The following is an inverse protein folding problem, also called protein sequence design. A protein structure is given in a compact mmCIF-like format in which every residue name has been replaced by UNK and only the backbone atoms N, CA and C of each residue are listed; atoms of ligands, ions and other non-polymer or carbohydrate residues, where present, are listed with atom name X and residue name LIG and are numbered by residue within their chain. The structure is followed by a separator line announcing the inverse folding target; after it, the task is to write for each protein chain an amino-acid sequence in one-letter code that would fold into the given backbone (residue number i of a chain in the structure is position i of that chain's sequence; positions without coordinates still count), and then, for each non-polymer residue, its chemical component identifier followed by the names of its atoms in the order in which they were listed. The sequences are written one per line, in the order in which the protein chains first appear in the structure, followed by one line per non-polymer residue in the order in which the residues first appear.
data_IF_710239565350
#
_entry.id   IF_710239565350
#
_cell.length_a   1.000
_cell.length_b   1.000
_cell.length_c   1.000
_cell.angle_alpha   90.00
_cell.angle_beta   90.00
_cell.angle_gamma   90.00
#
_symmetry.space_group_name_H-M   'P 1'
#
loop_
_entity.id
_entity.type
_entity.pdbx_description
1 polymer ?
#
# COMPACT_ATOMS: atom_id res chain seq x y z
N UNK A 1 11.52 -17.89 -12.13
CA UNK A 1 10.42 -18.43 -12.54
C UNK A 1 10.52 -18.08 -13.88
N UNK A 2 10.29 -18.63 -14.91
CA UNK A 2 10.12 -17.92 -16.67
C UNK A 2 8.65 -18.01 -16.54
N UNK A 3 8.02 -16.99 -17.30
CA UNK A 3 6.42 -16.58 -16.92
C UNK A 3 6.29 -16.86 -18.46
N UNK A 4 5.26 -17.25 -18.84
CA UNK A 4 4.68 -18.20 -20.49
C UNK A 4 3.97 -16.56 -20.83
N UNK A 5 2.61 -16.54 -20.20
CA UNK A 5 1.57 -15.66 -20.63
C UNK A 5 1.85 -14.22 -20.12
N UNK A 6 3.00 -13.66 -19.26
CA UNK A 6 2.98 -11.94 -18.82
C UNK A 6 4.72 -12.10 -19.20
N UNK A 7 4.75 -11.10 -19.84
CA UNK A 7 6.15 -10.75 -19.46
C UNK A 7 6.30 -9.59 -18.18
N UNK A 8 7.63 -9.62 -17.63
CA UNK A 8 7.47 -9.43 -16.33
C UNK A 8 9.23 -8.30 -16.15
N UNK A 9 9.20 -6.99 -16.36
CA UNK A 9 10.28 -6.12 -15.97
C UNK A 9 10.88 -5.69 -14.79
N UNK A 10 11.61 -5.49 -13.88
CA UNK A 10 12.03 -5.51 -12.68
C UNK A 10 12.25 -3.59 -13.02
N UNK A 11 11.73 -2.77 -12.11
CA UNK A 11 11.72 -1.71 -11.66
C UNK A 11 13.17 -1.25 -11.07
N UNK A 12 13.31 -1.68 -10.19
CA UNK A 12 14.64 -1.93 -9.08
C UNK A 12 14.89 -3.46 -8.75
N UNK A 13 16.05 -3.47 -8.34
CA UNK A 13 16.62 -5.04 -7.51
C UNK A 13 15.38 -4.85 -6.36
N UNK A 14 15.05 -4.36 -6.01
CA UNK A 14 14.38 -4.19 -4.62
C UNK A 14 13.20 -4.28 -4.25
N UNK A 15 12.31 -3.72 -5.60
CA UNK A 15 10.75 -3.85 -5.60
C UNK A 15 10.53 -3.25 -6.90
N UNK A 16 9.40 -3.45 -7.30
CA UNK A 16 8.52 -3.01 -8.11
C UNK A 16 8.97 -4.11 -9.46
N UNK A 17 7.78 -4.70 -10.76
CA UNK A 17 8.10 -4.90 -11.75
C UNK A 17 6.75 -3.83 -13.07
N UNK A 18 7.24 -3.70 -13.72
CA UNK A 18 6.41 -3.85 -15.18
C UNK A 18 5.74 -4.67 -15.42
N UNK A 19 4.68 -4.95 -15.61
CA UNK A 19 3.92 -6.30 -16.73
C UNK A 19 3.28 -5.77 -17.60
N UNK A 20 3.61 -6.46 -18.64
CA UNK A 20 3.36 -6.62 -19.90
C UNK A 20 2.47 -7.68 -20.76
N UNK A 21 1.60 -7.73 -21.91
CA UNK A 21 1.14 -9.35 -22.42
C UNK A 21 -0.01 -9.76 -21.82
N UNK A 22 -0.52 -8.47 -21.14
CA UNK A 22 -2.30 -8.77 -20.81
C UNK A 22 -3.03 -7.63 -20.91
N UNK A 23 -4.09 -7.88 -21.27
CA UNK A 23 -5.28 -6.64 -21.43
C UNK A 23 -6.11 -7.19 -19.85
N UNK A 24 -5.69 -6.11 -18.71
CA UNK A 24 -7.07 -6.28 -17.46
C UNK A 24 -8.74 -5.99 -17.77
N UNK A 25 -9.10 -5.72 -19.22
CA UNK A 25 -10.30 -5.37 -19.88
C UNK A 25 -10.70 -6.48 -19.88
N UNK A 26 -10.00 -7.76 -20.53
CA UNK A 26 -10.46 -9.22 -20.58
C UNK A 26 -10.29 -10.35 -19.51
N UNK A 27 -10.84 -11.41 -19.78
CA UNK A 27 -11.13 -12.36 -18.44
C UNK A 27 -9.88 -13.19 -18.62
N UNK A 28 -8.96 -12.99 -17.52
CA UNK A 28 -8.01 -13.48 -17.44
C UNK A 28 -7.87 -15.01 -16.98
N UNK A 29 -7.16 -15.95 -17.84
CA UNK A 29 -6.90 -17.05 -18.08
C UNK A 29 -6.38 -17.14 -16.57
N UNK A 30 -6.33 -18.53 -15.85
CA UNK A 30 -5.65 -19.13 -14.60
C UNK A 30 -4.64 -18.84 -14.45
N UNK A 31 -3.84 -19.24 -15.85
CA UNK A 31 -2.24 -19.23 -16.02
C UNK A 31 -1.58 -18.13 -15.82
N UNK A 32 -2.19 -16.94 -16.77
CA UNK A 32 -2.22 -15.49 -16.65
C UNK A 32 -2.48 -15.18 -15.06
N UNK A 33 -3.08 -15.22 -14.43
CA UNK A 33 -3.40 -14.76 -13.22
C UNK A 33 -2.56 -14.87 -12.39
N UNK A 34 -1.89 -16.31 -12.37
CA UNK A 34 -1.22 -16.99 -11.25
C UNK A 34 0.21 -16.83 -11.14
N UNK A 35 0.54 -16.33 -12.53
CA UNK A 35 1.69 -15.61 -12.93
C UNK A 35 1.70 -14.23 -12.26
N UNK A 36 0.92 -13.44 -12.27
CA UNK A 36 0.14 -12.29 -12.42
C UNK A 36 0.51 -12.25 -10.62
N UNK A 37 -0.24 -12.91 -9.80
CA UNK A 37 -0.01 -13.19 -8.55
C UNK A 37 1.36 -13.65 -8.07
N UNK A 38 1.95 -14.05 -8.57
CA UNK A 38 3.79 -14.45 -8.56
C UNK A 38 4.35 -13.70 -8.61
N UNK A 39 4.32 -12.61 -9.49
CA UNK A 39 5.15 -11.35 -9.63
C UNK A 39 4.77 -10.64 -9.10
N UNK A 40 3.61 -10.32 -8.43
CA UNK A 40 2.91 -9.60 -7.25
C UNK A 40 4.09 -9.90 -6.01
N UNK A 41 4.22 -11.24 -5.71
CA UNK A 41 4.89 -11.69 -4.73
C UNK A 41 5.87 -11.99 -4.54
N UNK A 42 6.78 -11.78 -5.67
CA UNK A 42 8.08 -11.26 -6.05
C UNK A 42 8.55 -10.44 -5.74
N UNK A 43 7.76 -9.48 -6.42
CA UNK A 43 8.24 -8.00 -6.71
C UNK A 43 7.68 -6.87 -5.65
N UNK A 44 6.69 -7.10 -5.07
CA UNK A 44 6.08 -6.47 -3.85
C UNK A 44 4.24 -5.39 -4.58
N UNK A 45 5.09 -4.83 -5.69
CA UNK A 45 4.12 -3.78 -6.41
C UNK A 45 4.50 -4.56 -8.09
N UNK A 46 3.30 -4.10 -8.70
CA UNK A 46 3.47 -4.51 -10.14
C UNK A 46 2.82 -3.19 -10.80
N UNK A 47 3.23 -3.20 -12.34
CA UNK A 47 2.73 -1.88 -12.65
C UNK A 47 2.36 -2.66 -14.26
N UNK A 48 0.83 -1.85 -14.67
CA UNK A 48 0.64 -2.30 -16.02
C UNK A 48 0.23 -0.98 -16.57
N UNK A 49 0.40 -0.58 -17.87
CA UNK A 49 0.78 0.38 -19.09
C UNK A 49 -1.09 0.18 -20.12
N UNK A 50 -1.29 1.43 -19.93
CA UNK A 50 -2.51 1.98 -21.18
C UNK A 50 -3.37 0.97 -20.76
N UNK A 51 -3.73 0.66 -19.44
CA UNK A 51 -5.10 -0.54 -19.05
C UNK A 51 -6.61 0.75 -19.20
N UNK A 52 -7.04 0.26 -20.37
CA UNK A 52 -8.76 0.73 -20.56
C UNK A 52 -9.91 0.15 -19.74
N UNK A 53 -10.04 0.18 -18.17
CA UNK A 53 -11.11 -0.68 -17.54
C UNK A 53 -12.44 0.17 -17.40
N UNK A 54 -13.43 -0.33 -17.45
CA UNK A 54 -14.88 0.06 -16.95
C UNK A 54 -14.41 -0.34 -15.25
N UNK A 55 -15.24 0.81 -14.48
CA UNK A 55 -15.27 0.14 -12.93
C UNK A 55 -16.02 -1.26 -12.65
N UNK A 56 -15.99 -1.75 -13.19
CA UNK A 56 -16.42 -3.64 -12.98
C UNK A 56 -15.80 -4.42 -13.30
N UNK A 57 -14.72 -3.99 -14.65
CA UNK A 57 -13.42 -4.63 -15.13
C UNK A 57 -12.27 -4.39 -13.99
N UNK A 58 -12.01 -3.25 -13.14
CA UNK A 58 -11.26 -2.92 -11.97
C UNK A 58 -11.52 -3.83 -11.14
N UNK A 59 -13.17 -4.14 -10.54
CA UNK A 59 -13.55 -4.78 -9.30
C UNK A 59 -13.08 -6.35 -9.49
N UNK A 60 -13.28 -6.17 -11.05
CA UNK A 60 -13.50 -8.15 -11.52
C UNK A 60 -11.81 -8.48 -11.31
N UNK A 61 -10.77 -7.66 -11.77
CA UNK A 61 -9.35 -8.15 -11.00
C UNK A 61 -9.03 -8.08 -10.11
N UNK A 62 -9.26 -7.31 -9.17
CA UNK A 62 -9.29 -7.09 -7.97
C UNK A 62 -10.01 -8.59 -6.99
N UNK A 63 -11.38 -8.65 -7.29
CA UNK A 63 -11.89 -9.74 -6.82
C UNK A 63 -11.18 -11.05 -7.19
N UNK A 64 -9.70 -11.58 -8.25
CA UNK A 64 -9.37 -12.51 -8.07
C UNK A 64 -8.56 -12.61 -7.48
N UNK A 65 -8.30 -11.83 -6.69
CA UNK A 65 -7.15 -12.20 -5.05
C UNK A 65 -8.03 -12.18 -3.82
N UNK A 66 -9.18 -11.74 -4.05
CA UNK A 66 -9.88 -11.61 -2.79
C UNK A 66 -11.80 -11.18 -2.92
N UNK A 67 -11.87 -10.82 -1.67
CA UNK A 67 -13.01 -10.36 -1.31
C UNK A 67 -12.64 -8.60 -1.38
N UNK A 68 -13.18 -7.60 -1.77
CA UNK A 68 -12.99 -6.04 -1.77
C UNK A 68 -13.64 -5.78 -0.64
N UNK A 69 -12.46 -4.80 -0.45
CA UNK A 69 -12.82 -3.94 1.02
C UNK A 69 -13.24 -2.61 0.83
N UNK A 70 -14.66 -2.23 1.51
CA UNK A 70 -15.31 -1.38 1.77
C UNK A 70 -15.25 -0.13 2.32
N UNK A 71 -14.14 0.65 2.18
CA UNK A 71 -13.35 1.82 2.86
C UNK A 71 -14.25 2.31 4.09
N UNK A 72 -14.13 2.67 5.06
CA UNK A 72 -15.34 3.22 6.13
C UNK A 72 -15.67 4.87 5.62
N UNK A 73 -14.66 5.32 5.37
CA UNK A 73 -14.77 6.86 4.37
C UNK A 73 -15.58 6.95 3.26
N UNK A 74 -17.02 7.08 3.59
CA UNK A 74 -18.18 7.40 2.61
C UNK A 74 -18.04 8.58 1.57
N UNK A 75 -16.83 9.23 2.09
CA UNK A 75 -17.09 10.47 0.80
C UNK A 75 -16.23 10.21 0.12
N UNK A 76 -15.74 9.81 -0.37
CA UNK A 76 -14.74 9.60 -2.02
C UNK A 76 -15.10 8.47 -2.32
N UNK A 77 -16.07 7.42 -2.59
CA UNK A 77 -16.21 6.46 -3.79
C UNK A 77 -17.49 6.92 -4.85
N UNK A 78 -17.01 5.93 -5.59
CA UNK A 78 -18.24 5.84 -7.03
C UNK A 78 -19.64 5.42 -6.33
N UNK A 79 -20.19 6.53 -6.62
CA UNK A 79 -21.82 6.11 -5.71
C UNK A 79 -22.37 4.88 -6.17
N UNK A 80 -22.38 4.04 -7.69
CA UNK A 80 -23.14 2.57 -7.82
C UNK A 80 -21.95 1.70 -7.65
N UNK A 81 -20.50 2.14 -6.90
CA UNK A 81 -19.36 1.22 -7.07
C UNK A 81 -19.12 1.49 -5.72
N UNK A 82 -19.48 0.75 -4.95
CA UNK A 82 -19.05 1.61 -3.19
C UNK A 82 -17.49 0.77 -3.07
N UNK A 83 -17.40 -0.11 -3.69
CA UNK A 83 -15.60 -0.48 -3.64
C UNK A 83 -15.21 0.11 -4.36
N UNK A 84 -15.23 1.13 -5.52
CA UNK A 84 -14.04 1.98 -5.83
C UNK A 84 -14.00 3.39 -4.96
N UNK A 85 -12.50 3.55 -4.71
CA UNK A 85 -12.68 4.42 -3.80
C UNK A 85 -11.63 5.90 -4.84
N UNK A 86 -12.58 6.98 -4.91
CA UNK A 86 -11.59 7.85 -5.31
C UNK A 86 -11.19 8.51 -5.05
N UNK A 87 -9.73 9.14 -5.54
CA UNK A 87 -8.41 9.34 -5.24
C UNK A 87 -8.10 10.67 -6.10
N UNK A 88 -8.55 11.88 -5.59
CA UNK A 88 -8.78 13.03 -6.24
C UNK A 88 -7.70 13.96 -5.32
N UNK A 89 -7.00 15.10 -6.45
CA UNK A 89 -6.31 16.16 -5.74
C UNK A 89 -6.62 17.32 -6.43
N UNK A 90 -7.02 18.42 -6.70
CA UNK A 90 -7.06 19.51 -7.65
C UNK A 90 -6.89 20.87 -6.80
N UNK A 91 -7.18 22.14 -7.46
CA UNK A 91 -6.72 23.63 -7.39
C UNK A 91 -7.08 24.01 -5.71
N UNK A 92 -8.49 23.18 -5.36
CA UNK A 92 -8.30 23.56 -3.92
C UNK A 92 -8.18 22.68 -2.70
N UNK A 93 -7.74 21.31 -3.34
CA UNK A 93 -6.61 20.07 -1.72
C UNK A 93 -6.17 21.36 -0.65
N UNK A 94 -6.18 20.91 0.10
CA UNK A 94 -5.42 21.12 1.09
C UNK A 94 -4.64 20.14 1.81
N UNK A 95 -4.98 19.13 1.26
CA UNK A 95 -3.85 17.87 1.81
C UNK A 95 -3.68 16.65 0.32
N UNK A 96 -3.08 16.02 0.31
CA UNK A 96 -3.31 14.42 -0.82
C UNK A 96 -3.37 13.27 0.16
N UNK A 97 -4.18 12.31 0.15
CA UNK A 97 -4.34 10.77 0.72
C UNK A 97 -3.21 10.55 0.33
N UNK A 98 -2.11 10.15 1.47
CA UNK A 98 -1.05 8.72 1.06
C UNK A 98 -0.04 9.90 0.95
N UNK A 99 0.36 11.31 1.24
CA UNK A 99 1.64 12.03 1.52
C UNK A 99 2.50 11.54 2.34
N UNK A 100 2.27 10.83 3.44
CA UNK A 100 3.12 9.73 4.45
C UNK A 100 3.18 8.78 3.86
N UNK A 101 4.50 7.79 4.26
CA UNK A 101 5.09 7.13 4.12
C UNK A 101 4.15 5.87 4.84
N UNK A 102 3.64 5.14 4.57
CA UNK A 102 2.53 4.08 5.31
C UNK A 102 1.94 2.63 4.19
N UNK A 103 1.41 1.95 4.88
CA UNK A 103 0.61 1.05 4.77
C UNK A 103 -0.87 1.18 4.99
N UNK A 104 -1.76 0.82 3.26
CA UNK A 104 -3.12 1.33 3.46
C UNK A 104 -3.96 0.91 4.82
N UNK A 105 -4.37 1.60 5.52
CA UNK A 105 -5.33 1.40 6.86
C UNK A 105 -5.03 0.21 7.82
N UNK A 106 -3.25 0.17 8.34
CA UNK A 106 -2.57 -0.78 8.90
C UNK A 106 -3.75 -0.53 10.57
N UNK A 107 -4.40 0.25 10.56
CA UNK A 107 -5.02 0.76 12.06
C UNK A 107 -6.19 -0.17 12.26
N UNK A 108 -6.58 -1.01 11.38
CA UNK A 108 -7.51 -1.68 11.04
C UNK A 108 -7.16 -3.35 11.53
N UNK A 109 -8.38 -4.20 12.25
CA UNK A 109 -7.65 -5.63 12.98
C UNK A 109 -7.41 -6.35 11.93
N UNK A 110 -7.94 -5.92 11.04
CA UNK A 110 -7.64 -6.95 9.32
C UNK A 110 -7.40 -6.34 8.16
N UNK A 111 -5.90 -5.62 8.13
CA UNK A 111 -5.81 -4.34 7.26
C UNK A 111 -5.88 -5.29 5.92
N UNK A 112 -6.17 -4.31 4.94
CA UNK A 112 -6.06 -4.62 3.15
C UNK A 112 -4.85 -5.85 2.92
N UNK A 113 -4.93 -7.04 2.27
CA UNK A 113 -3.77 -7.54 1.38
C UNK A 113 -3.32 -6.66 0.67
N UNK A 114 -3.57 -5.88 -0.40
CA UNK A 114 -3.65 -5.08 -1.25
C UNK A 114 -4.23 -4.21 -1.73
N UNK A 115 -3.78 -3.09 -2.71
CA UNK A 115 -4.72 -2.27 -3.48
C UNK A 115 -4.18 -1.52 -4.93
N UNK A 116 -5.18 -1.49 -5.39
CA UNK A 116 -5.65 -1.70 -7.20
C UNK A 116 -5.54 0.02 -7.53
N UNK A 117 -4.68 0.69 -7.72
CA UNK A 117 -4.77 2.34 -8.00
C UNK A 117 -4.43 2.46 -9.52
N UNK A 118 -5.83 2.75 -10.31
CA UNK A 118 -5.96 3.31 -11.94
C UNK A 118 -6.09 4.96 -11.89
N UNK A 119 -5.41 5.46 -12.33
CA UNK A 119 -4.76 6.34 -13.11
C UNK A 119 -5.22 6.93 -13.93
N UNK A 120 -6.57 8.10 -14.02
CA UNK A 120 -7.10 8.83 -15.59
C UNK A 120 -6.53 9.64 -15.45
N UNK A 121 -6.54 10.69 -14.78
CA UNK A 121 -5.90 12.07 -15.10
C UNK A 121 -4.40 12.60 -14.47
N UNK A 122 -3.74 13.21 -14.58
CA UNK A 122 -2.68 13.32 -14.45
C UNK A 122 -2.14 14.49 -14.64
N UNK A 123 -0.98 15.26 -13.58
CA UNK A 123 -0.13 16.30 -13.35
C UNK A 123 0.31 16.98 -15.14
N UNK A 124 0.18 18.22 -15.40
CA UNK A 124 0.90 18.00 -17.11
C UNK A 124 2.28 18.27 -16.93
N UNK A 125 2.67 18.78 -15.48
CA UNK A 125 4.35 18.67 -14.94
C UNK A 125 4.94 17.10 -14.97
N UNK A 126 4.35 16.62 -14.94
CA UNK A 126 4.78 15.08 -14.39
C UNK A 126 5.05 14.95 -12.95
N UNK A 127 4.72 15.62 -11.98
CA UNK A 127 4.17 15.70 -11.12
C UNK A 127 3.12 14.26 -10.46
N UNK A 128 3.04 13.83 -8.85
CA UNK A 128 2.02 13.07 -8.90
C UNK A 128 2.70 11.72 -8.41
N UNK A 129 3.57 11.63 -8.82
CA UNK A 129 4.33 10.75 -8.74
C UNK A 129 3.78 9.43 -7.08
N UNK A 130 4.60 8.08 -7.32
CA UNK A 130 4.04 7.36 -6.15
C UNK A 130 5.94 6.58 -6.06
N UNK A 131 5.65 6.78 -5.26
CA UNK A 131 7.16 6.03 -4.10
C UNK A 131 6.61 4.91 -3.10
N UNK A 132 7.10 3.41 -3.63
CA UNK A 132 6.84 2.46 -2.74
C UNK A 132 8.60 1.50 -2.48
N UNK A 133 8.13 1.05 -0.95
CA UNK A 133 9.22 0.80 -0.38
C UNK A 133 9.15 -0.73 0.06
N UNK A 134 10.20 -1.80 -0.05
CA UNK A 134 10.34 -3.18 0.64
C UNK A 134 10.30 -3.07 1.81
N UNK A 135 9.55 -3.83 2.88
CA UNK A 135 9.67 -4.04 4.24
C UNK A 135 10.12 -5.19 4.09
N UNK A 136 10.75 -6.18 3.36
CA UNK A 136 11.51 -7.30 4.10
C UNK A 136 12.61 -6.68 3.93
N UNK A 137 13.47 -5.90 2.86
CA UNK A 137 14.78 -5.48 3.48
C UNK A 137 14.73 -4.62 4.32
N UNK A 138 13.95 -3.74 4.71
CA UNK A 138 13.83 -2.91 5.39
C UNK A 138 14.03 -3.72 7.06
N UNK A 139 13.15 -4.95 6.91
CA UNK A 139 13.91 -5.93 8.06
C UNK A 139 14.83 -6.51 7.85
N UNK A 140 15.22 -7.21 6.67
CA UNK A 140 16.46 -8.06 6.81
C UNK A 140 17.73 -7.40 6.94
N UNK A 141 18.24 -6.07 6.87
CA UNK A 141 19.09 -4.95 6.57
C UNK A 141 19.30 -4.64 7.93
N UNK A 142 18.28 -4.48 8.90
CA UNK A 142 18.20 -4.62 10.24
C UNK A 142 19.90 -5.31 11.12
N UNK A 143 20.53 -4.67 11.61
CA UNK A 143 21.31 -5.81 12.64
C UNK A 143 20.88 -6.92 13.54
N UNK A 144 21.27 -7.92 13.56
CA UNK A 144 20.95 -9.37 14.09
C UNK A 144 20.23 -8.86 15.39
N UNK A 145 21.03 -7.80 16.63
CA UNK A 145 20.23 -7.78 17.68
C UNK A 145 18.92 -7.04 17.66
N UNK A 146 18.91 -5.97 16.69
CA UNK A 146 17.35 -5.06 16.58
C UNK A 146 16.54 -5.95 15.81
N UNK A 147 17.06 -7.12 14.85
CA UNK A 147 16.30 -7.88 14.22
C UNK A 147 14.97 -8.82 15.38
N UNK A 148 16.01 -9.33 16.46
CA UNK A 148 15.53 -9.88 17.26
C UNK A 148 14.60 -9.02 18.49
N UNK A 149 15.62 -7.86 18.65
CA UNK A 149 14.57 -6.94 19.70
C UNK A 149 12.58 -6.99 18.67
N UNK A 150 13.07 -6.26 17.44
CA UNK A 150 11.66 -6.44 16.71
C UNK A 150 10.94 -7.28 16.94
N UNK A 151 11.14 -8.28 16.64
CA UNK A 151 10.43 -9.72 16.62
C UNK A 151 9.96 -9.86 17.42
N UNK A 152 10.22 -9.61 18.83
CA UNK A 152 9.33 -9.56 20.28
C UNK A 152 8.41 -8.64 20.61
N UNK A 153 8.62 -7.79 19.47
CA UNK A 153 7.50 -6.44 19.78
C UNK A 153 6.06 -6.10 19.28
N UNK A 154 5.11 -5.31 20.11
CA UNK A 154 3.76 -4.95 18.92
C UNK A 154 3.55 -3.92 19.35
N UNK A 155 3.25 -2.85 18.24
CA UNK A 155 3.09 -1.75 18.56
C UNK A 155 1.38 -1.29 18.48
N UNK A 156 1.23 -0.07 18.33
CA UNK A 156 -0.40 0.41 18.51
C UNK A 156 -0.51 1.01 17.42
N UNK A 157 -1.15 0.89 15.92
CA UNK A 157 -1.68 1.35 14.90
C UNK A 157 -3.11 2.01 15.24
N UNK A 158 -2.77 3.14 14.80
CA UNK A 158 -4.65 4.24 15.22
C UNK A 158 -4.64 4.98 14.38
N UNK A 159 -6.08 5.22 13.43
CA UNK A 159 -6.31 6.14 12.92
C UNK A 159 -6.72 7.28 13.38
N UNK A 160 -6.85 7.69 14.18
CA UNK A 160 -7.36 9.08 14.96
C UNK A 160 -6.31 10.06 14.15
N UNK A 161 -4.81 9.88 14.62
CA UNK A 161 -4.06 10.80 13.68
C UNK A 161 -4.00 11.02 12.53
N UNK A 162 -4.42 10.27 11.69
CA UNK A 162 -4.59 10.09 9.97
C UNK A 162 -6.62 10.91 10.17
N UNK A 163 -7.35 10.14 9.98
CA UNK A 163 -8.77 10.71 9.83
C UNK A 163 -9.00 11.62 10.50
N UNK A 164 -9.05 12.11 11.79
CA UNK A 164 -9.56 13.22 12.59
C UNK A 164 -7.97 14.46 12.67
N UNK A 165 -7.04 13.78 12.93
CA UNK A 165 -6.04 14.67 13.11
C UNK A 165 -5.60 15.52 11.44
N UNK A 166 -5.35 14.88 10.40
CA UNK A 166 -5.08 15.03 8.94
C UNK A 166 -6.44 15.48 8.42
N UNK A 167 -7.34 14.53 8.15
CA UNK A 167 -8.49 15.02 7.55
C UNK A 167 -10.02 15.64 8.05
N UNK A 168 -9.52 15.75 9.42
CA UNK A 168 -10.39 16.66 10.69
C UNK A 168 -12.04 15.92 10.14
N UNK A 169 -11.93 14.72 10.26
CA UNK A 169 -13.13 14.23 10.25
C UNK A 169 -13.79 13.90 11.65
N UNK A 170 -15.00 13.89 11.93
CA UNK A 170 -15.35 13.40 13.38
C UNK A 170 -15.37 12.25 13.92
N UNK A 171 -14.74 11.54 14.58
CA UNK A 171 -14.94 10.08 15.00
C UNK A 171 -16.12 9.18 14.93
N UNK A 172 -16.16 8.46 14.37
CA UNK A 172 -17.36 7.68 14.25
C UNK A 172 -17.85 7.10 15.49
N UNK A 173 -18.85 6.38 15.77
CA UNK A 173 -19.80 5.47 16.79
C UNK A 173 -19.11 4.44 17.22
N UNK A 174 -17.87 4.43 18.28
CA UNK A 174 -16.87 3.99 18.45
C UNK A 174 -15.63 4.10 18.52
N UNK A 175 -15.20 5.52 18.01
CA UNK A 175 -14.06 6.30 17.85
C UNK A 175 -13.57 5.40 16.45
N UNK A 176 -12.08 6.08 16.19
CA UNK A 176 -11.41 5.64 14.91
C UNK A 176 -10.79 4.26 15.35
N UNK A 177 -10.82 3.21 14.12
CA UNK A 177 -9.94 2.41 13.94
C UNK A 177 -8.73 2.27 15.31
N UNK A 178 -8.62 0.99 15.86
CA UNK A 178 -7.45 1.16 16.58
C UNK A 178 -6.92 -0.66 16.97
N UNK A 179 -5.39 -0.59 16.18
CA UNK A 179 -5.48 -2.13 16.71
C UNK A 179 -4.15 -2.08 17.25
N UNK A 180 -3.68 -3.61 17.79
CA UNK A 180 -2.42 -3.91 18.30
C UNK A 180 -1.45 -5.03 16.66
N UNK A 181 -0.55 -4.69 16.49
CA UNK A 181 0.16 -5.38 15.46
C UNK A 181 1.21 -6.06 15.68
N UNK A 182 2.21 -7.20 15.25
CA UNK A 182 3.31 -7.28 15.55
C UNK A 182 4.53 -5.81 14.65
N UNK A 183 5.30 -5.60 15.32
CA UNK A 183 6.63 -4.67 14.89
C UNK A 183 6.93 -5.91 13.38
N UNK A 184 7.06 -6.45 13.50
CA UNK A 184 7.74 -7.75 12.22
C UNK A 184 6.32 -8.67 12.15
N UNK A 185 5.80 -7.94 10.46
CA UNK A 185 4.85 -9.14 10.11
C UNK A 185 5.19 -10.55 9.76
N UNK A 186 4.84 -12.08 9.84
CA UNK A 186 5.13 -12.77 8.37
C UNK A 186 4.47 -12.90 7.66
N UNK A 187 4.41 -12.57 6.34
CA UNK A 187 3.61 -12.83 5.36
C UNK A 187 3.22 -14.17 4.98
N UNK A 188 1.78 -13.94 4.85
CA UNK A 188 1.09 -15.27 5.21
C UNK A 188 1.39 -16.62 3.43
N UNK A 189 1.89 -16.29 2.43
CA UNK A 189 2.13 -16.71 1.26
C UNK A 189 3.45 -16.96 1.25
N UNK A 190 4.48 -15.80 1.33
CA UNK A 190 5.69 -16.27 1.08
C UNK A 190 6.32 -16.93 2.60
N UNK A 191 5.84 -16.45 3.63
CA UNK A 191 6.50 -16.90 5.15
C UNK A 191 7.42 -16.12 5.31
N UNK A 192 7.83 -14.99 4.59
CA UNK A 192 9.09 -14.13 4.68
C UNK A 192 9.12 -12.78 5.75
N UNK A 193 9.58 -12.51 6.62
CA UNK A 193 9.56 -11.28 7.56
C UNK A 193 9.83 -9.96 6.75
N UNK A 194 8.82 -9.16 7.44
CA UNK A 194 8.81 -7.81 7.01
C UNK A 194 8.06 -6.79 8.04
N UNK A 195 9.23 -5.44 8.13
CA UNK A 195 9.02 -4.55 9.39
C UNK A 195 7.24 -3.77 8.93
N UNK A 196 6.78 -3.91 10.12
CA UNK A 196 5.22 -3.40 9.51
C UNK A 196 5.22 -2.93 10.56
N UNK A 197 5.61 -1.56 10.92
CA UNK A 197 5.39 0.13 11.57
C UNK A 197 5.54 0.97 9.84
N UNK A 198 4.71 1.85 10.39
CA UNK A 198 4.35 3.34 10.01
C UNK A 198 4.53 4.66 10.06
N UNK A 199 4.79 5.86 9.46
CA UNK A 199 4.42 7.13 10.06
C UNK A 199 3.13 7.53 10.12
N UNK A 200 1.78 6.92 9.23
CA UNK A 200 1.07 7.68 9.42
C UNK A 200 0.28 6.87 10.30
N UNK A 201 -0.17 5.73 10.60
CA UNK A 201 -0.75 5.23 11.56
C UNK A 201 -0.14 4.49 13.57
N UNK A 202 1.49 3.85 13.23
CA UNK A 202 1.90 3.76 13.74
C UNK A 202 1.92 4.47 15.07
N UNK A 203 1.60 4.62 16.68
CA UNK A 203 1.76 5.75 17.59
C UNK A 203 2.74 5.44 18.65
N UNK A 204 2.95 4.25 19.13
CA UNK A 204 3.40 3.47 19.78
C UNK A 204 4.31 1.90 19.92
N UNK A 205 5.09 1.43 20.38
CA UNK A 205 5.52 0.42 20.75
C UNK A 205 4.95 0.05 22.33
N UNK A 206 3.99 -1.40 22.45
CA UNK A 206 3.41 -1.68 23.56
C UNK A 206 4.77 -1.66 24.31
N UNK A 207 4.33 -1.92 25.46
CA UNK A 207 5.52 -2.41 26.63
C UNK A 207 6.70 -0.92 26.55
N UNK A 208 7.47 -0.12 25.98
CA UNK A 208 8.18 0.33 26.34
C UNK A 208 8.00 2.19 26.40
N UNK A 209 8.29 2.37 27.65
CA UNK A 209 8.04 3.49 27.80
C UNK A 209 7.89 4.94 26.69
N UNK A 210 7.59 5.61 26.53
CA UNK A 210 7.45 6.99 25.74
C UNK A 210 8.37 7.02 24.90
N UNK A 211 9.53 7.85 25.51
CA UNK A 211 10.68 8.38 25.17
C UNK A 211 11.46 7.34 24.33
N UNK A 212 11.21 6.25 24.86
CA UNK A 212 11.99 4.40 24.47
C UNK A 212 11.43 4.68 23.29
N UNK A 213 9.69 3.69 22.74
CA UNK A 213 9.42 3.66 21.86
C UNK A 213 9.01 4.73 20.68
N UNK A 214 9.00 6.26 20.95
CA UNK A 214 9.50 7.37 20.09
C UNK A 214 10.52 7.26 19.41
N UNK A 215 11.99 6.82 20.20
CA UNK A 215 12.86 6.98 19.17
C UNK A 215 13.10 5.68 18.60
N UNK A 216 12.63 4.14 19.40
CA UNK A 216 12.98 3.22 18.09
C UNK A 216 12.01 3.49 17.56
N UNK A 217 10.64 3.54 17.30
CA UNK A 217 9.85 4.10 16.14
C UNK A 217 10.64 5.29 14.73
N UNK A 218 11.11 5.93 15.37
CA UNK A 218 12.09 7.04 14.66
C UNK A 218 13.27 6.57 13.63
N UNK A 219 13.91 6.02 14.38
CA UNK A 219 15.12 4.71 13.94
C UNK A 219 14.22 4.02 12.76
N UNK A 220 13.20 3.54 13.28
CA UNK A 220 12.45 2.17 12.00
C UNK A 220 12.07 2.85 11.52
N UNK A 221 11.23 4.37 10.92
CA UNK A 221 10.72 4.72 9.94
C UNK A 221 11.91 5.17 9.03
N UNK A 222 13.16 6.33 9.81
CA UNK A 222 14.13 6.45 8.38
C UNK A 222 14.90 5.42 7.91
N UNK A 223 14.76 4.00 8.15
CA UNK A 223 15.23 3.07 7.98
C UNK A 223 14.29 2.57 7.19
N UNK A 224 13.51 2.37 7.33
CA UNK A 224 12.22 1.94 6.57
C UNK A 224 12.22 2.57 4.72
N UNK A 225 12.68 4.04 5.25
CA UNK A 225 12.89 5.33 4.23
C UNK A 225 14.04 5.31 3.43
N UNK A 226 14.76 4.44 3.37
CA UNK A 226 16.05 3.98 2.76
C UNK A 226 15.97 3.60 1.41
N UNK A 227 16.69 4.94 0.34
CA UNK A 227 16.00 4.57 -1.08
C UNK A 227 16.71 3.78 -2.05
N UNK A 228 17.79 2.69 -1.49
CA UNK A 228 17.72 1.67 -1.87
C UNK A 228 16.58 0.56 -1.72
N UNK A 229 15.68 0.64 -0.62
CA UNK A 229 14.61 -0.05 -0.54
C UNK A 229 13.65 0.33 -1.62
N UNK A 230 13.46 1.27 -2.36
CA UNK A 230 12.50 1.85 -2.79
C UNK A 230 12.71 2.34 -4.41
N UNK A 231 11.23 2.15 -5.42
CA UNK A 231 11.38 2.50 -6.61
C UNK A 231 10.28 3.87 -6.63
N UNK A 232 10.62 4.56 -7.50
CA UNK A 232 9.23 5.65 -7.84
C UNK A 232 8.53 5.22 -9.32
N UNK A 233 7.48 5.15 -9.30
CA UNK A 233 6.86 4.88 -10.14
C UNK A 233 6.13 6.35 -10.70
N UNK A 234 6.56 6.89 -12.27
CA UNK A 234 6.05 7.25 -12.96
C UNK A 234 4.88 7.48 -13.61
N UNK A 235 3.59 7.99 -13.65
CA UNK A 235 2.74 7.42 -13.93
C UNK A 235 2.66 8.03 -15.18
N UNK A 236 1.25 7.19 -16.10
CA UNK A 236 1.00 7.59 -17.30
C UNK A 236 -0.55 7.71 -17.46
N UNK A 237 -1.29 8.33 -18.25
CA UNK A 237 -2.56 8.04 -18.03
C UNK A 237 -3.00 6.39 -18.47
N UNK A 238 -4.25 5.99 -18.00
CA UNK A 238 -4.47 4.21 -17.86
C UNK A 238 -2.94 3.28 -17.05
N UNK A 239 -2.56 4.01 -16.37
CA UNK A 239 -1.40 3.00 -15.81
C UNK A 239 -2.12 2.61 -14.63
N UNK A 240 -1.82 0.96 -14.34
CA UNK A 240 -2.64 0.66 -12.90
C UNK A 240 -0.90 0.56 -12.17
N UNK A 241 -0.90 0.44 -10.65
CA UNK A 241 -0.46 -0.11 -10.10
C UNK A 241 -1.11 -0.90 -8.83
N UNK A 242 -0.60 -2.68 -8.63
CA UNK A 242 -1.19 -2.79 -7.44
C UNK A 242 0.05 -3.38 -6.84
N UNK A 243 -0.30 -3.06 -5.60
CA UNK A 243 0.86 -3.18 -4.42
C UNK A 243 0.26 -3.98 -3.25
N UNK A 244 1.38 -5.05 -2.56
CA UNK A 244 0.79 -5.95 -1.43
C UNK A 244 0.93 -5.58 -0.32
N UNK A 245 0.25 -4.37 0.72
CA UNK A 245 0.02 -4.16 1.66
C UNK A 245 0.95 -4.85 2.93
N UNK A 246 0.73 -6.26 2.70
CA UNK A 246 1.33 -6.92 4.14
C UNK A 246 2.93 -6.54 3.88
N UNK A 247 4.03 -6.20 3.13
CA UNK A 247 5.36 -6.04 2.65
C UNK A 247 5.46 -5.01 1.98
N UNK A 248 5.01 -4.29 1.69
CA UNK A 248 5.02 -2.74 0.72
C UNK A 248 4.70 -1.75 1.76
N UNK A 249 5.53 -0.55 1.79
CA UNK A 249 4.84 0.61 2.33
C UNK A 249 4.83 1.75 0.89
N UNK A 250 4.14 2.66 1.24
CA UNK A 250 4.05 3.91 -0.35
C UNK A 250 3.26 5.17 0.44
N UNK A 251 4.13 6.05 -0.25
CA UNK A 251 4.03 7.46 -0.29
C UNK A 251 3.59 8.34 -1.76
N UNK A 252 2.64 8.37 -1.64
CA UNK A 252 1.97 9.42 -2.74
C UNK A 252 2.85 11.08 -2.66
N UNK A 253 3.39 11.31 -3.69
CA UNK A 253 3.97 12.53 -3.95
C UNK A 253 3.02 13.63 -4.12
N UNK A 254 3.48 15.00 -3.48
CA UNK A 254 2.33 15.76 -3.61
C UNK A 254 3.11 17.32 -4.01
N UNK A 255 3.81 16.76 -5.39
CA UNK A 255 4.73 17.97 -6.07
C UNK A 255 3.90 18.73 -7.26
N UNK A 256 2.76 18.18 -7.14
CA UNK A 256 1.78 18.82 -8.43
C UNK A 256 0.27 19.90 -8.61
N UNK A 257 0.52 20.51 -6.92
CA UNK A 257 -0.26 21.72 -6.63
C UNK A 257 0.29 23.10 -7.66
N UNK A 258 -0.83 23.97 -8.27
CA UNK A 258 -2.44 23.44 -8.29
C UNK A 258 -3.05 22.54 -9.20
N UNK A 259 -2.32 21.73 -9.63
CA UNK A 259 -3.22 20.49 -10.93
C UNK A 259 -3.37 19.49 -10.36
N UNK A 260 -4.75 19.37 -11.90
CA UNK A 260 -5.45 18.46 -10.95
C UNK A 260 -4.95 16.21 -11.24
N UNK A 261 -4.78 16.13 -10.41
CA UNK A 261 -4.86 14.32 -10.40
C UNK A 261 -6.05 13.62 -9.83
N UNK A 262 -6.57 12.61 -10.52
CA UNK A 262 -7.70 11.68 -10.53
C UNK A 262 -7.41 10.31 -10.78
N UNK A 263 -7.32 9.39 -9.97
CA UNK A 263 -7.43 7.66 -10.35
C UNK A 263 -9.14 7.42 -9.42
N UNK A 264 -8.77 6.46 -9.41
CA UNK A 264 -9.81 5.07 -8.60
C UNK A 264 -9.02 3.97 -8.53
N UNK A 265 -9.13 3.66 -6.75
CA UNK A 265 -8.56 2.99 -6.15
C UNK A 265 -9.87 1.58 -5.29
N UNK A 266 -9.25 0.07 -6.31
CA UNK A 266 -9.86 -0.61 -5.37
C UNK A 266 -8.74 -1.68 -4.45
N UNK A 267 -9.57 -2.07 -3.56
CA UNK A 267 -8.51 -2.13 -2.59
C UNK A 267 -9.62 -4.05 -1.81
N UNK A 268 -8.51 -4.97 -2.36
CA UNK A 268 -8.44 -6.79 -1.75
C UNK A 268 -8.37 -6.56 -0.04
N UNK A 269 -9.64 -7.31 0.40
CA UNK A 269 -9.39 -8.03 2.02
C UNK A 269 -8.15 -8.47 2.26
N UNK A 270 -7.68 -8.36 3.51
CA UNK A 270 -6.91 -8.81 4.43
C UNK A 270 -6.84 -9.79 5.59
N UNK A 271 -5.93 -9.79 6.18
CA UNK A 271 -5.57 -11.12 7.04
C UNK A 271 -5.17 -10.30 8.70
N UNK A 272 -5.56 -10.46 9.71
CA UNK A 272 -5.06 -10.38 10.77
C UNK A 272 -3.32 -10.50 10.72
N UNK A 273 -2.52 -9.45 10.91
CA UNK A 273 -0.80 -9.32 11.16
C UNK A 273 -0.62 -10.06 11.85
N UNK A 274 0.52 -11.61 11.96
CA UNK A 274 0.88 -12.22 12.89
C UNK A 274 2.26 -12.36 12.95
N UNK A 275 2.85 -12.62 13.88
CA UNK A 275 4.38 -13.36 13.50
C UNK A 275 4.74 -14.39 14.02
N UNK A 276 5.63 -15.28 13.03
CA UNK A 276 6.23 -16.59 12.94
C UNK A 276 7.66 -16.48 13.71
N UNK A 277 7.79 -17.03 15.05
CA UNK A 277 9.29 -17.38 15.34
C UNK A 277 9.97 -17.83 14.43
#
# INVERSE_FOLDING_TARGET
MAYQSIEVRKSTPAIGAEISGVDLAQPLGNQAFQEIHDALMENLVIFFRGQELSHEQHKAFGRRFGELHIHPSSLSVVPEHREVLIIKADEKSTYVAGEEWHTDVSCDAEPPMGSILYMKELPPDGGGNTLFANMYRAFETLSPPLQKLCEGLTAIHDGAQVYGGRFGQAPPAGGFPRSEHPVVRTHPVTGRKALYVNRNFTTRIVGLRKPESDALLEMLYRHSETPEFQCRFVWQPNSIAFWDNRAAMHHAMWDYFPHKRLGYRVTVKGDKPFHRA
#
